data_IF_659969975780
#
_entry.id   IF_659969975780
#
_cell.length_a   1.000
_cell.length_b   1.000
_cell.length_c   1.000
_cell.angle_alpha   90.00
_cell.angle_beta   90.00
_cell.angle_gamma   90.00
#
_symmetry.space_group_name_H-M   'P 1'
#
loop_
_entity.id
_entity.type
_entity.pdbx_description
1 polymer ?
#
# COMPACT_ATOMS: atom_id res chain seq x y z
N UNK A 1 7.92 14.72 -3.69
CA UNK A 1 7.21 13.26 -4.92
C UNK A 1 7.75 13.27 -6.00
N UNK A 2 7.90 14.74 -6.88
CA UNK A 2 7.75 14.78 -8.31
C UNK A 2 9.69 14.18 -8.59
N UNK A 3 10.84 15.30 -7.72
CA UNK A 3 11.99 14.40 -7.35
C UNK A 3 12.17 12.88 -7.57
N UNK A 4 11.40 12.12 -6.78
CA UNK A 4 11.39 10.95 -6.22
C UNK A 4 10.43 9.81 -7.77
N UNK A 5 9.68 10.41 -8.30
CA UNK A 5 9.26 10.12 -9.52
C UNK A 5 10.15 9.93 -10.38
N UNK A 6 11.26 10.54 -11.13
CA UNK A 6 12.63 9.98 -11.53
C UNK A 6 12.71 8.32 -12.22
N UNK A 7 12.78 7.80 -10.85
CA UNK A 7 13.01 6.26 -10.46
C UNK A 7 11.61 5.77 -10.52
N UNK A 8 10.88 5.81 -9.63
CA UNK A 8 9.51 5.42 -9.36
C UNK A 8 8.53 6.15 -10.19
N UNK A 9 8.66 6.10 -11.17
CA UNK A 9 7.05 6.55 -12.02
C UNK A 9 8.17 6.58 -13.99
N UNK A 10 9.34 7.47 -14.15
CA UNK A 10 10.01 7.48 -15.52
C UNK A 10 10.75 6.35 -15.75
N UNK A 11 11.99 6.22 -14.55
CA UNK A 11 12.72 5.32 -15.17
C UNK A 11 12.13 3.61 -15.11
N UNK A 12 11.21 3.69 -13.94
CA UNK A 12 10.43 2.18 -14.20
C UNK A 12 9.38 2.85 -13.95
N UNK A 13 8.06 2.61 -15.25
CA UNK A 13 6.40 2.98 -15.25
C UNK A 13 5.54 1.97 -15.24
N UNK A 14 3.83 2.92 -15.00
CA UNK A 14 3.31 1.63 -15.55
C UNK A 14 2.98 1.08 -16.87
N UNK A 15 2.77 -0.25 -17.00
CA UNK A 15 2.43 -0.30 -18.23
C UNK A 15 0.87 0.14 -18.68
N UNK A 16 0.47 -0.15 -18.24
CA UNK A 16 -1.07 0.45 -18.13
C UNK A 16 -1.45 1.69 -16.80
N UNK A 17 -2.47 2.39 -17.18
CA UNK A 17 -3.08 2.84 -16.01
C UNK A 17 -3.99 2.39 -14.94
N UNK A 18 -4.22 0.95 -15.02
CA UNK A 18 -4.68 0.44 -13.89
C UNK A 18 -3.79 0.31 -12.54
N UNK A 19 -2.53 0.57 -13.16
CA UNK A 19 -1.35 0.16 -12.66
C UNK A 19 -0.64 1.28 -11.99
N UNK A 20 -1.65 2.54 -12.12
CA UNK A 20 -1.05 3.84 -11.37
C UNK A 20 -0.54 3.91 -10.07
N UNK A 21 -0.84 3.47 -8.59
CA UNK A 21 -0.44 3.17 -7.61
C UNK A 21 0.91 2.82 -7.23
N UNK A 22 1.36 1.77 -8.53
CA UNK A 22 2.66 1.32 -8.32
C UNK A 22 3.95 2.84 -8.89
N UNK A 23 3.40 3.38 -9.44
CA UNK A 23 4.22 5.06 -9.09
C UNK A 23 4.15 5.85 -8.44
N UNK A 24 2.83 5.93 -8.02
CA UNK A 24 2.07 7.39 -7.10
C UNK A 24 2.34 6.81 -5.62
N UNK A 25 1.49 5.52 -5.60
CA UNK A 25 1.80 4.82 -4.01
C UNK A 25 2.99 4.83 -3.69
N UNK A 26 3.82 4.02 -4.77
CA UNK A 26 5.26 4.01 -3.90
C UNK A 26 5.98 5.05 -4.04
N UNK A 27 5.36 6.36 -5.07
CA UNK A 27 7.02 7.30 -4.55
C UNK A 27 5.86 8.43 -3.50
N UNK A 28 4.57 8.31 -3.08
CA UNK A 28 4.71 8.69 -1.71
C UNK A 28 4.94 8.12 -0.59
N UNK A 29 5.08 6.77 -0.72
CA UNK A 29 6.02 6.26 0.30
C UNK A 29 7.25 6.80 0.79
N UNK A 30 8.09 6.61 -1.14
CA UNK A 30 9.61 7.14 -0.77
C UNK A 30 9.52 8.12 -0.31
N UNK A 31 8.95 9.61 -0.80
CA UNK A 31 9.00 11.00 -0.51
C UNK A 31 8.32 11.07 1.33
N UNK A 32 7.68 10.06 2.11
CA UNK A 32 7.28 9.84 3.10
C UNK A 32 8.48 9.88 3.99
N UNK A 33 9.03 9.03 3.68
CA UNK A 33 10.24 8.33 4.12
C UNK A 33 11.22 9.13 4.14
N UNK A 34 11.27 9.93 3.21
CA UNK A 34 12.47 10.82 3.19
C UNK A 34 11.94 12.03 3.94
N UNK A 35 11.10 12.82 4.41
CA UNK A 35 10.36 13.82 5.12
C UNK A 35 10.79 13.45 6.36
N UNK A 36 10.09 12.03 6.73
CA UNK A 36 10.76 11.46 7.96
C UNK A 36 12.26 11.44 8.33
N UNK A 37 12.56 11.26 7.56
CA UNK A 37 14.43 11.36 7.78
C UNK A 37 14.68 13.01 7.89
N UNK A 38 14.51 13.82 7.15
CA UNK A 38 14.73 15.14 7.29
C UNK A 38 14.25 15.65 8.32
N UNK A 39 13.33 15.35 9.28
CA UNK A 39 12.23 16.30 10.04
C UNK A 39 12.15 15.12 10.88
N UNK A 40 10.89 15.05 11.40
CA UNK A 40 10.56 14.01 12.58
C UNK A 40 9.64 13.12 12.01
N UNK A 41 10.28 11.72 12.27
CA UNK A 41 9.40 10.44 11.92
C UNK A 41 7.86 10.59 12.43
N UNK A 42 7.64 11.00 13.69
CA UNK A 42 6.59 10.74 14.93
C UNK A 42 5.75 11.86 13.99
N UNK A 43 5.92 13.05 13.76
CA UNK A 43 5.40 13.93 13.51
C UNK A 43 4.55 13.81 11.62
N UNK A 44 5.98 13.33 11.04
CA UNK A 44 4.86 12.99 9.69
C UNK A 44 3.58 12.01 9.61
N UNK A 45 4.48 11.05 10.98
CA UNK A 45 3.42 9.60 10.51
C UNK A 45 2.05 9.65 11.22
N UNK A 46 1.88 11.10 12.27
CA UNK A 46 0.84 11.13 12.55
C UNK A 46 -0.24 12.17 11.63
N UNK A 47 0.90 12.77 10.68
CA UNK A 47 -0.18 13.81 9.79
C UNK A 47 -0.60 12.94 8.48
N UNK A 48 0.42 12.09 8.25
CA UNK A 48 0.12 10.83 7.40
C UNK A 48 -1.67 10.04 7.36
N UNK A 49 -1.65 9.55 8.60
CA UNK A 49 -2.08 8.54 9.37
C UNK A 49 -3.74 9.77 9.57
N UNK A 50 -3.57 11.03 9.62
CA UNK A 50 -4.58 11.70 9.80
C UNK A 50 -5.22 11.94 8.68
N UNK A 51 -4.35 12.28 6.93
CA UNK A 51 -5.12 12.21 6.00
C UNK A 51 -5.60 11.01 5.85
N UNK A 52 -5.21 10.04 6.00
CA UNK A 52 -5.66 8.76 5.22
C UNK A 52 -7.05 8.64 6.47
N UNK A 53 -7.46 8.21 7.39
CA UNK A 53 -8.69 8.56 8.46
C UNK A 53 -9.42 9.54 8.48
N UNK A 54 -9.56 10.69 7.76
CA UNK A 54 -9.81 11.65 7.66
C UNK A 54 -10.74 12.00 6.14
N UNK A 55 -10.19 11.69 5.02
CA UNK A 55 -10.28 12.01 3.71
C UNK A 55 -10.54 10.74 3.12
N UNK A 56 -9.44 9.47 3.17
CA UNK A 56 -8.80 8.49 1.92
C UNK A 56 -10.14 7.37 3.02
N UNK A 57 -10.49 7.03 4.16
CA UNK A 57 -11.92 6.26 4.34
C UNK A 57 -12.68 6.71 4.28
N UNK A 58 -13.22 8.02 4.42
CA UNK A 58 -14.72 8.53 3.72
C UNK A 58 -14.82 7.97 2.01
N UNK A 59 -13.67 8.43 1.31
CA UNK A 59 -13.64 7.68 -0.02
C UNK A 59 -13.87 6.31 -0.02
N UNK A 60 -12.89 5.08 0.65
CA UNK A 60 -13.21 3.90 0.51
C UNK A 60 -14.76 3.72 0.79
N UNK A 61 -15.46 4.25 1.90
CA UNK A 61 -16.84 4.27 2.45
C UNK A 61 -17.79 4.80 1.18
N UNK A 62 -17.76 5.78 0.29
CA UNK A 62 -18.60 5.89 -0.54
C UNK A 62 -19.27 5.82 -1.83
N UNK A 63 -18.93 6.13 -2.64
CA UNK A 63 -20.07 5.19 -3.81
C UNK A 63 -18.70 4.85 -4.93
N UNK A 64 -18.07 6.15 -4.68
CA UNK A 64 -17.27 6.58 -5.51
C UNK A 64 -15.60 5.07 -5.37
N UNK A 65 -16.07 4.13 -4.13
CA UNK A 65 -14.51 3.83 -3.49
C UNK A 65 -14.21 2.75 -4.74
N UNK A 66 -12.77 2.22 -5.13
CA UNK A 66 -12.19 1.84 -5.98
C UNK A 66 -11.08 0.65 -4.86
N UNK A 67 -10.65 -0.10 -5.30
CA UNK A 67 -8.52 -0.88 -4.94
C UNK A 67 -8.70 -0.10 -5.82
N UNK A 68 -6.98 -0.31 -4.85
CA UNK A 68 -6.14 0.15 -5.25
C UNK A 68 -5.33 0.42 -6.89
N UNK A 69 -5.55 -1.27 -7.33
CA UNK A 69 -5.71 -1.42 -8.52
C UNK A 69 -6.61 -1.91 -9.32
N UNK A 70 -7.37 -0.92 -9.55
CA UNK A 70 -8.69 -0.83 -10.40
C UNK A 70 -9.28 -1.70 -11.54
N UNK A 71 -10.10 -2.49 -11.61
CA UNK A 71 -10.06 -3.26 -13.26
C UNK A 71 -11.06 -2.53 -14.37
N UNK A 72 -11.14 -1.62 -13.89
CA UNK A 72 -12.44 -0.60 -15.11
C UNK A 72 -12.12 0.91 -14.51
N UNK A 73 -12.42 1.55 -16.07
CA UNK A 73 -12.72 3.04 -15.87
C UNK A 73 -13.49 3.51 -16.92
N UNK A 74 -14.02 4.98 -16.27
CA UNK A 74 -14.83 5.59 -17.65
C UNK A 74 -13.94 6.26 -18.10
N UNK A 75 -13.51 7.53 -16.90
CA UNK A 75 -12.46 8.39 -17.53
C UNK A 75 -11.16 8.27 -16.73
N UNK A 76 -9.62 7.93 -16.77
CA UNK A 76 -8.57 8.05 -16.39
C UNK A 76 -8.74 9.03 -15.25
N UNK A 77 -8.85 10.18 -15.35
CA UNK A 77 -8.32 11.35 -14.48
C UNK A 77 -9.36 11.11 -13.43
N UNK A 78 -10.51 10.47 -13.13
CA UNK A 78 -11.13 9.99 -11.86
C UNK A 78 -10.18 8.89 -11.08
N UNK A 79 -8.92 8.47 -11.45
CA UNK A 79 -7.96 7.35 -10.80
C UNK A 79 -7.01 8.66 -9.56
N UNK A 80 -7.00 9.92 -9.99
CA UNK A 80 -5.92 10.00 -9.10
C UNK A 80 -6.89 10.67 -8.15
N UNK A 81 -6.68 9.79 -7.15
CA UNK A 81 -7.18 9.93 -6.15
C UNK A 81 -7.08 9.34 -4.88
N UNK A 82 -7.06 9.85 -3.48
CA UNK A 82 -6.29 9.05 -1.81
C UNK A 82 -5.89 7.81 -2.08
N UNK A 83 -7.25 7.36 -2.89
CA UNK A 83 -7.11 5.40 -2.54
C UNK A 83 -5.33 5.26 -3.83
N UNK A 84 -5.44 5.48 -4.48
CA UNK A 84 -4.27 5.40 -5.50
C UNK A 84 -3.17 6.06 -4.62
N UNK A 85 -3.21 7.11 -4.21
CA UNK A 85 -1.89 7.44 -3.57
C UNK A 85 -1.67 7.09 -2.38
N UNK A 86 -2.51 8.04 -1.21
CA UNK A 86 -2.64 7.26 0.27
C UNK A 86 -2.51 5.99 0.69
N UNK A 87 -3.70 5.63 0.17
CA UNK A 87 -3.66 3.85 0.61
C UNK A 87 -2.87 3.23 -0.19
N UNK A 88 -2.64 3.61 -1.10
CA UNK A 88 -0.97 3.03 -1.89
C UNK A 88 -0.19 2.77 -1.43
N UNK A 89 0.24 4.18 -0.44
CA UNK A 89 1.72 4.27 0.10
C UNK A 89 1.29 3.21 1.22
N UNK A 90 0.45 3.25 1.97
CA UNK A 90 -0.05 2.40 3.30
C UNK A 90 0.02 0.88 2.90
N UNK A 91 -0.48 0.61 1.65
CA UNK A 91 -0.29 -1.04 0.80
C UNK A 91 1.63 -1.32 1.22
N UNK A 92 2.28 -0.47 0.37
CA UNK A 92 3.78 -0.27 0.42
C UNK A 92 4.32 0.10 1.63
N UNK A 93 4.00 0.41 2.52
CA UNK A 93 4.04 0.53 3.80
C UNK A 93 4.00 -0.85 4.87
N UNK A 94 3.07 -1.39 4.88
CA UNK A 94 2.63 -2.67 5.18
C UNK A 94 4.07 -3.97 4.79
N UNK A 95 3.89 -3.78 3.10
CA UNK A 95 4.74 -4.88 3.04
C UNK A 95 6.50 -4.60 3.39
N UNK A 96 6.28 -3.22 3.28
CA UNK A 96 8.20 -3.02 4.17
C UNK A 96 8.17 -3.03 5.37
N UNK A 97 6.97 -3.09 6.18
CA UNK A 97 6.59 -3.79 7.44
C UNK A 97 6.59 -5.34 7.84
N UNK A 98 6.26 -5.52 6.90
CA UNK A 98 6.09 -7.46 7.01
C UNK A 98 7.26 -8.04 6.61
N UNK A 99 8.25 -7.59 5.71
CA UNK A 99 9.67 -7.94 5.63
C UNK A 99 10.72 -7.66 6.33
N UNK A 100 10.43 -6.25 6.56
CA UNK A 100 11.55 -5.55 7.22
C UNK A 100 12.64 -4.54 6.56
N UNK A 101 12.93 -3.69 7.19
CA UNK A 101 13.95 -2.62 6.20
C UNK A 101 14.67 -3.18 5.29
N UNK A 102 15.71 -4.14 5.41
CA UNK A 102 16.67 -4.99 5.02
C UNK A 102 16.19 -5.45 3.59
N UNK A 103 15.05 -6.18 3.90
CA UNK A 103 14.49 -7.44 2.65
C UNK A 103 13.74 -6.32 1.60
N UNK A 104 13.01 -5.55 2.10
CA UNK A 104 12.50 -4.25 1.80
C UNK A 104 13.40 -3.40 0.66
N UNK A 105 14.15 -3.02 1.59
CA UNK A 105 15.77 -2.59 0.71
C UNK A 105 15.94 -2.93 -0.70
N UNK A 106 16.49 -4.59 -0.26
CA UNK A 106 16.77 -5.69 -1.52
C UNK A 106 15.97 -5.86 -2.71
N UNK A 107 13.99 -5.78 -2.13
CA UNK A 107 13.61 -6.21 -2.86
C UNK A 107 13.12 -4.73 -3.87
N UNK A 108 13.22 -3.55 -3.25
CA UNK A 108 13.41 -2.32 -4.28
C UNK A 108 14.89 -2.03 -4.85
N UNK A 109 15.40 -2.50 -4.80
CA UNK A 109 16.88 -2.60 -5.84
C UNK A 109 16.75 -3.64 -7.13
N UNK A 110 16.19 -5.06 -6.63
CA UNK A 110 15.88 -5.55 -7.65
C UNK A 110 14.53 -5.30 -8.41
N UNK A 111 13.74 -4.80 -7.94
CA UNK A 111 12.66 -4.01 -8.67
C UNK A 111 13.32 -3.27 -9.58
N UNK A 112 13.91 -2.37 -9.53
CA UNK A 112 14.40 -1.23 -10.33
C UNK A 112 15.47 -1.68 -11.24
N UNK A 113 16.75 -2.99 -10.63
CA UNK A 113 17.42 -3.20 -11.68
C UNK A 113 16.66 -3.84 -13.03
N UNK A 114 15.83 -5.12 -12.20
CA UNK A 114 15.03 -5.92 -13.31
C UNK A 114 14.42 -5.26 -14.11
N UNK A 115 13.76 -3.62 -14.15
CA UNK A 115 12.81 -3.43 -14.68
C UNK A 115 13.15 -1.85 -15.44
N UNK A 116 14.42 -1.29 -15.32
CA UNK A 116 14.98 -0.36 -15.42
C UNK A 116 14.49 -0.34 -16.84
N UNK A 117 13.86 1.56 -17.22
CA UNK A 117 13.66 1.36 -18.98
C UNK A 117 12.42 0.24 -19.47
N UNK A 118 11.37 -0.32 -17.90
CA UNK A 118 10.53 -0.83 -18.74
C UNK A 118 9.37 -0.24 -17.81
N UNK A 119 8.09 -0.66 -18.52
CA UNK A 119 6.73 -0.22 -18.12
C UNK A 119 6.11 -1.93 -18.02
N UNK A 120 5.51 -1.57 -16.59
CA UNK A 120 5.84 -3.20 -15.81
C UNK A 120 4.17 -2.69 -14.74
N UNK A 121 3.93 -3.87 -13.71
CA UNK A 121 2.88 -3.85 -12.86
C UNK A 121 3.00 -4.16 -11.73
N UNK A 122 1.92 -4.12 -10.86
CA UNK A 122 2.13 -4.16 -9.38
C UNK A 122 2.63 -5.19 -8.95
N UNK A 123 2.13 -6.56 -9.88
CA UNK A 123 2.22 -7.87 -9.27
C UNK A 123 4.02 -8.28 -9.40
N UNK A 124 4.71 -7.01 -10.78
CA UNK A 124 6.01 -7.40 -11.03
C UNK A 124 6.82 -6.50 -9.50
N UNK A 125 6.52 -5.46 -9.53
CA UNK A 125 6.78 -5.12 -7.58
C UNK A 125 6.83 -5.92 -6.83
N UNK A 126 5.47 -6.84 -6.51
CA UNK A 126 5.31 -7.38 -5.19
C UNK A 126 6.34 -9.33 -6.14
N UNK A 127 6.45 -9.65 -6.67
CA UNK A 127 7.26 -10.41 -7.59
C UNK A 127 9.23 -10.05 -6.92
N UNK A 128 9.39 -9.09 -7.12
CA UNK A 128 10.85 -8.84 -6.89
C UNK A 128 10.99 -8.45 -5.24
N UNK A 129 9.76 -8.52 -4.71
CA UNK A 129 9.58 -8.84 -2.84
C UNK A 129 9.58 -10.19 -2.50
N UNK A 130 8.68 -11.31 -3.41
CA UNK A 130 8.80 -12.46 -3.24
C UNK A 130 10.19 -13.20 -3.05
N UNK A 131 10.82 -12.58 -4.41
CA UNK A 131 12.18 -12.93 -4.65
C UNK A 131 13.21 -12.66 -4.06
N UNK A 132 13.28 -11.86 -3.39
CA UNK A 132 14.29 -11.44 -2.31
C UNK A 132 14.16 -12.12 -0.64
N UNK A 133 12.46 -11.97 -0.48
CA UNK A 133 12.46 -12.63 0.90
C UNK A 133 11.97 -14.31 1.14
N UNK A 134 11.86 -14.75 -0.15
CA UNK A 134 11.16 -16.36 -0.06
C UNK A 134 10.29 -16.81 0.56
N UNK A 135 9.22 -15.33 0.90
CA UNK A 135 7.69 -15.29 0.74
C UNK A 135 6.87 -15.17 0.12
N UNK A 136 6.23 -15.73 0.44
CA UNK A 136 4.58 -16.09 -0.81
C UNK A 136 3.87 -15.35 0.11
N UNK A 137 3.73 -13.91 -1.15
CA UNK A 137 2.77 -12.66 -1.21
C UNK A 137 1.24 -12.64 -1.66
N UNK A 138 1.01 -13.71 -2.11
CA UNK A 138 -0.92 -14.35 -2.73
C UNK A 138 -1.39 -13.81 -2.32
N UNK A 139 -1.90 -13.66 -0.71
CA UNK A 139 -2.58 -13.36 0.16
C UNK A 139 -2.58 -11.81 -0.13
N UNK A 140 -1.36 -11.15 0.28
CA UNK A 140 -0.83 -10.06 -0.14
C UNK A 140 -1.71 -8.86 -0.89
N UNK A 141 -1.64 -9.46 -2.21
CA UNK A 141 -2.09 -9.35 -3.69
C UNK A 141 -3.54 -8.79 -3.55
N UNK A 142 -3.96 -9.30 -2.71
CA UNK A 142 -5.24 -8.47 -2.70
C UNK A 142 -5.52 -7.15 -1.70
N UNK A 143 -4.51 -6.62 -0.93
CA UNK A 143 -4.36 -4.92 -1.14
C UNK A 143 -4.84 -4.21 -1.84
N UNK A 144 -4.31 -5.01 -3.40
CA UNK A 144 -4.33 -4.50 -4.62
C UNK A 144 -5.40 -4.72 -5.31
N UNK A 145 -6.53 -5.40 -5.01
CA UNK A 145 -7.46 -5.87 -5.98
C UNK A 145 -8.99 -5.87 -4.88
N UNK A 146 -8.51 -5.21 -3.94
CA UNK A 146 -10.27 -5.23 -2.71
C UNK A 146 -10.44 -3.94 -2.59
N UNK A 147 -11.62 -3.23 -2.76
CA UNK A 147 -11.94 -1.81 -2.27
C UNK A 147 -12.10 -1.95 -0.67
N UNK A 148 -12.39 -0.79 -0.24
CA UNK A 148 -12.80 -1.03 1.00
C UNK A 148 -12.06 -1.08 2.47
N UNK A 149 -12.42 -0.20 3.21
CA UNK A 149 -11.36 -0.52 4.77
C UNK A 149 -11.79 -1.50 5.45
N UNK A 150 -11.11 -2.47 6.21
CA UNK A 150 -11.06 -3.23 6.59
C UNK A 150 -11.18 -3.06 8.14
N UNK A 151 -12.32 -3.73 9.10
CA UNK A 151 -13.07 -3.59 10.22
C UNK A 151 -12.14 -4.38 10.98
N UNK A 152 -11.53 -3.93 12.28
CA UNK A 152 -11.00 -4.90 13.30
C UNK A 152 -11.98 -4.83 14.48
N UNK A 153 -12.47 -6.16 15.22
CA UNK A 153 -13.11 -5.68 16.78
C UNK A 153 -12.04 -7.37 17.02
N UNK A 154 -11.71 -6.50 18.33
CA UNK A 154 -10.43 -6.97 18.91
C UNK A 154 -11.18 -7.14 20.44
N UNK A 155 -11.05 -7.90 21.24
CA UNK A 155 -11.01 -8.31 22.22
C UNK A 155 -10.02 -9.01 22.75
N UNK A 156 -9.67 -8.71 24.24
CA UNK A 156 -8.19 -9.61 24.83
C UNK A 156 -8.55 -9.94 26.31
N UNK A 157 -7.48 -10.89 26.98
CA UNK A 157 -7.53 -11.38 28.27
C UNK A 157 -6.31 -11.98 28.52
N UNK A 158 -5.68 -12.03 30.18
CA UNK A 158 -4.91 -12.32 30.54
C UNK A 158 -5.42 -13.45 30.82
N UNK A 159 -4.52 -14.11 31.06
CA UNK A 159 -4.14 -15.59 32.12
C UNK A 159 -3.34 -15.74 33.20
N UNK A 160 -3.71 -15.26 34.04
CA UNK A 160 -2.54 -15.12 34.67
C UNK A 160 -1.77 -16.22 35.67
N UNK A 161 -2.70 -17.53 35.77
CA UNK A 161 -2.09 -18.79 35.89
C UNK A 161 -0.57 -19.00 34.62
N UNK A 162 -1.26 -19.10 33.70
CA UNK A 162 -0.23 -19.51 32.33
C UNK A 162 0.60 -18.61 32.15
N UNK A 163 1.11 -17.44 32.28
CA UNK A 163 1.45 -15.97 32.25
C UNK A 163 0.94 -15.67 30.71
N UNK A 164 -0.27 -15.64 30.37
CA UNK A 164 -0.54 -15.57 28.96
C UNK A 164 -1.61 -14.43 28.36
N UNK A 165 -1.40 -13.77 27.40
CA UNK A 165 -1.72 -12.61 26.98
C UNK A 165 -2.97 -13.13 25.51
N UNK A 166 -3.89 -13.34 26.00
CA UNK A 166 -4.60 -13.50 24.13
C UNK A 166 -5.34 -12.23 23.78
N UNK A 167 -5.33 -12.31 22.08
CA UNK A 167 -5.87 -10.79 21.87
C UNK A 167 -6.78 -12.25 20.66
N UNK A 168 -7.87 -12.18 20.69
CA UNK A 168 -8.70 -12.56 19.68
C UNK A 168 -9.16 -11.01 18.60
N UNK A 169 -8.99 -11.47 17.51
CA UNK A 169 -9.30 -10.16 16.34
C UNK A 169 -10.36 -10.86 15.30
N UNK A 170 -11.30 -10.17 15.46
CA UNK A 170 -12.52 -10.52 14.41
C UNK A 170 -12.03 -9.43 13.11
N UNK A 171 -11.97 -9.47 11.87
CA UNK A 171 -11.56 -8.81 10.66
C UNK A 171 -13.10 -8.92 9.58
N UNK A 172 -13.81 -7.81 9.23
CA UNK A 172 -14.57 -7.81 8.28
C UNK A 172 -14.56 -6.43 7.41
N UNK A 173 -15.08 -6.35 6.04
CA UNK A 173 -15.02 -5.62 5.16
C UNK A 173 -16.59 -4.91 4.44
N UNK A 174 -16.93 -3.78 4.93
CA UNK A 174 -18.44 -3.70 4.45
C UNK A 174 -18.09 -4.20 3.07
N UNK A 175 -19.44 -4.15 2.31
CA UNK A 175 -19.56 -4.18 1.27
C UNK A 175 -19.17 -2.79 0.26
N UNK A 176 -18.70 -3.03 -0.79
CA UNK A 176 -18.30 -1.57 -1.56
C UNK A 176 -18.88 -2.10 -2.96
N UNK A 177 -19.13 -0.66 -3.65
CA UNK A 177 -20.22 -0.87 -5.19
C UNK A 177 -19.39 -1.91 -6.37
N UNK A 178 -17.97 -2.43 -6.31
CA UNK A 178 -17.37 -3.27 -6.98
C UNK A 178 -17.64 -4.62 -6.30
N UNK A 179 -18.31 -5.03 -5.37
CA UNK A 179 -18.18 -5.83 -4.32
C UNK A 179 -19.19 -7.03 -4.60
N UNK A 180 -20.43 -6.45 -5.60
CA UNK A 180 -21.70 -6.94 -5.59
C UNK A 180 -21.59 -7.77 -7.20
#
# INVERSE_FOLDING_TARGET
>A
HEYFHNWSGNRVTCRDWFQLSLKEGFTVYRDAMFSADMGSPTVKRVEDVSLLRSAQFAEDAGPMAHPVRPESYIEISNFYTLTIYEKGSEVVRMLANLLGPELFRKGADLYFDRHDGKAVTTDDFVAAMEDVSGRDLTQFKRWYSQAGTPRLEVTDAYDAAQQQYRLTITQSCPPTPDSQ
#
